data_IF_170438486235
#
_entry.id   IF_170438486235
#
_cell.length_a   1.000
_cell.length_b   1.000
_cell.length_c   1.000
_cell.angle_alpha   90.00
_cell.angle_beta   90.00
_cell.angle_gamma   90.00
#
_symmetry.space_group_name_H-M   'P 1'
#
loop_
_entity.id
_entity.type
_entity.pdbx_description
1 polymer ?
#
# COMPACT_ATOMS: atom_id res chain seq x y z
N UNK A 1 12.36 -48.69 30.48
CA UNK A 1 12.55 -49.93 29.42
C UNK A 1 11.56 -49.69 28.15
N UNK A 2 12.12 -50.32 26.96
CA UNK A 2 11.86 -49.80 25.95
C UNK A 2 10.74 -49.61 25.42
N UNK A 3 9.44 -49.88 26.59
CA UNK A 3 7.90 -49.21 25.88
C UNK A 3 7.69 -48.25 26.70
N UNK A 4 8.33 -47.80 27.74
CA UNK A 4 7.89 -46.48 28.11
C UNK A 4 8.65 -45.58 27.31
N UNK A 5 9.52 -45.57 27.19
CA UNK A 5 10.45 -44.93 25.88
C UNK A 5 8.97 -44.47 24.65
N UNK A 6 8.66 -45.58 23.85
CA UNK A 6 7.60 -45.66 22.86
C UNK A 6 6.56 -44.71 23.21
N UNK A 7 5.92 -45.06 24.23
CA UNK A 7 4.69 -44.06 24.78
C UNK A 7 4.90 -42.95 24.85
N UNK A 8 5.96 -42.60 25.07
CA UNK A 8 6.67 -41.04 25.22
C UNK A 8 6.48 -40.61 24.01
N UNK A 9 7.20 -41.39 23.09
CA UNK A 9 7.11 -40.36 21.83
C UNK A 9 6.49 -40.80 21.03
N UNK A 10 5.18 -41.50 21.07
CA UNK A 10 4.02 -41.62 20.64
C UNK A 10 3.08 -40.31 21.09
N UNK A 11 3.05 -40.24 22.26
CA UNK A 11 2.65 -38.66 23.03
C UNK A 11 3.44 -37.51 22.32
N UNK A 12 4.93 -37.30 22.12
CA UNK A 12 5.12 -36.25 21.73
C UNK A 12 4.84 -36.01 20.39
N UNK A 13 4.95 -37.23 19.34
CA UNK A 13 4.56 -36.72 18.05
C UNK A 13 3.15 -36.71 17.78
N UNK A 14 2.18 -36.80 18.68
CA UNK A 14 0.98 -36.57 18.23
C UNK A 14 0.79 -34.81 18.93
N UNK A 15 1.31 -34.76 20.01
CA UNK A 15 1.72 -32.54 20.74
C UNK A 15 2.25 -32.12 19.05
N UNK A 16 3.00 -32.75 18.65
CA UNK A 16 3.73 -32.15 17.54
C UNK A 16 2.28 -32.01 16.16
N UNK A 17 1.86 -32.85 16.19
CA UNK A 17 0.79 -32.86 15.28
C UNK A 17 -0.34 -31.97 15.41
N UNK A 18 -0.81 -31.87 16.16
CA UNK A 18 -1.38 -30.62 16.84
C UNK A 18 -1.19 -29.46 16.96
N UNK A 19 0.02 -28.99 17.19
CA UNK A 19 0.31 -28.26 16.97
C UNK A 19 0.91 -27.82 16.00
N UNK A 20 0.91 -28.47 14.57
CA UNK A 20 1.22 -27.87 13.01
C UNK A 20 -0.10 -28.01 12.36
N UNK A 21 -1.13 -28.55 13.05
CA UNK A 21 -2.11 -28.37 12.17
C UNK A 21 -3.69 -26.81 12.59
N UNK A 22 -2.95 -26.26 14.11
CA UNK A 22 -2.99 -25.52 14.71
C UNK A 22 -2.24 -24.21 13.92
N UNK A 23 -0.83 -24.65 13.82
CA UNK A 23 -0.50 -23.40 12.82
C UNK A 23 -0.75 -23.43 11.13
N UNK A 24 -0.84 -24.10 10.80
CA UNK A 24 -1.67 -23.98 9.39
C UNK A 24 -3.02 -23.42 9.20
N UNK A 25 -4.22 -23.25 10.63
CA UNK A 25 -5.31 -22.65 10.53
C UNK A 25 -4.73 -21.13 10.53
N UNK A 26 -3.89 -20.76 11.42
CA UNK A 26 -3.47 -19.60 11.25
C UNK A 26 -2.63 -18.66 10.59
N UNK A 27 -2.42 -19.47 9.36
CA UNK A 27 -1.64 -18.62 8.17
C UNK A 27 -3.13 -18.60 6.98
N UNK A 28 -2.95 -17.70 6.43
CA UNK A 28 -3.39 -17.20 5.07
C UNK A 28 -3.38 -18.35 3.99
N UNK A 29 -4.66 -19.26 4.47
CA UNK A 29 -4.34 -20.00 3.33
C UNK A 29 -5.36 -20.08 2.24
N UNK A 30 -4.80 -20.17 1.34
CA UNK A 30 -5.81 -20.01 -0.38
C UNK A 30 -5.92 -21.63 -0.23
N UNK A 31 -7.21 -22.13 -1.17
CA UNK A 31 -7.94 -23.53 -1.18
C UNK A 31 -6.65 -24.30 -1.62
N UNK A 32 -5.71 -24.48 -1.97
CA UNK A 32 -4.52 -25.05 -2.78
C UNK A 32 -3.57 -25.77 -1.55
N UNK A 33 -4.11 -26.06 -0.30
CA UNK A 33 -3.37 -26.81 0.88
C UNK A 33 -3.21 -28.32 1.29
N UNK A 34 -3.58 -28.63 0.26
CA UNK A 34 -3.85 -29.97 0.39
C UNK A 34 -2.37 -30.72 0.47
N UNK A 35 -1.14 -30.55 0.37
CA UNK A 35 0.13 -30.85 0.28
C UNK A 35 1.04 -30.04 1.19
N UNK A 36 0.42 -29.29 2.52
CA UNK A 36 2.21 -28.88 3.03
C UNK A 36 2.76 -30.30 3.57
N UNK A 37 4.20 -29.95 3.72
CA UNK A 37 5.35 -30.55 4.55
C UNK A 37 6.06 -29.93 5.61
N UNK A 38 6.11 -30.47 6.69
CA UNK A 38 6.13 -29.43 8.19
C UNK A 38 7.51 -28.60 7.90
N UNK A 39 8.51 -28.43 6.70
CA UNK A 39 9.37 -27.34 6.39
C UNK A 39 8.70 -26.30 5.49
N UNK A 40 7.96 -26.41 4.76
CA UNK A 40 7.14 -25.54 4.19
C UNK A 40 5.99 -24.76 4.57
N UNK A 41 5.41 -25.04 5.55
CA UNK A 41 4.59 -24.46 6.65
C UNK A 41 5.67 -23.80 7.53
N UNK A 42 6.46 -24.08 8.20
CA UNK A 42 7.62 -23.01 8.91
C UNK A 42 7.80 -22.20 8.16
N UNK A 43 8.48 -22.13 6.54
CA UNK A 43 9.14 -21.65 6.48
C UNK A 43 7.93 -20.33 6.33
N UNK A 44 6.56 -20.37 5.19
CA UNK A 44 5.67 -19.46 5.67
C UNK A 44 4.99 -18.46 6.50
N UNK A 45 4.99 -19.40 8.03
CA UNK A 45 4.81 -18.74 8.65
C UNK A 45 5.56 -17.93 9.37
N UNK A 46 7.10 -18.03 9.14
CA UNK A 46 8.33 -16.79 9.05
C UNK A 46 8.54 -15.80 8.17
N UNK A 47 7.73 -16.02 6.82
CA UNK A 47 7.63 -14.94 6.06
C UNK A 47 6.24 -13.92 6.72
N UNK A 48 5.01 -14.85 7.09
CA UNK A 48 3.49 -14.42 7.57
C UNK A 48 4.13 -13.30 8.65
N UNK A 49 4.88 -13.79 9.93
CA UNK A 49 5.17 -12.99 11.03
C UNK A 49 5.99 -11.66 10.40
N UNK A 50 6.84 -11.74 9.72
CA UNK A 50 7.78 -11.16 8.91
C UNK A 50 6.77 -9.71 8.48
N UNK A 51 5.88 -10.26 7.74
CA UNK A 51 4.53 -9.45 7.29
C UNK A 51 3.85 -8.39 8.13
N UNK A 52 3.28 -9.20 8.85
CA UNK A 52 2.36 -8.54 9.81
C UNK A 52 3.52 -7.23 10.08
N UNK A 53 4.68 -8.02 10.83
CA UNK A 53 5.60 -6.63 11.53
C UNK A 53 5.67 -5.70 10.71
N UNK A 54 6.03 -5.48 9.45
CA UNK A 54 6.08 -4.74 8.68
C UNK A 54 4.87 -3.62 8.62
N UNK A 55 3.50 -4.50 8.25
CA UNK A 55 2.31 -3.74 8.11
C UNK A 55 1.81 -3.10 9.73
N UNK A 56 2.19 -3.11 10.85
CA UNK A 56 2.05 -2.45 11.92
C UNK A 56 3.03 -1.62 11.98
N UNK A 57 3.81 -1.40 11.72
CA UNK A 57 5.08 0.21 11.22
C UNK A 57 4.22 0.98 10.23
N UNK A 58 3.65 0.76 9.48
CA UNK A 58 3.44 1.64 8.59
C UNK A 58 2.13 2.88 9.22
N UNK A 59 1.29 2.40 9.70
CA UNK A 59 0.39 3.24 10.39
C UNK A 59 0.51 4.02 11.54
N UNK A 60 1.73 3.72 12.15
CA UNK A 60 2.50 4.46 13.67
C UNK A 60 3.19 5.91 12.36
N UNK A 61 4.07 5.29 11.55
CA UNK A 61 4.70 6.24 10.54
C UNK A 61 3.75 7.75 9.83
N UNK A 62 2.21 6.35 9.25
CA UNK A 62 1.39 7.90 9.03
C UNK A 62 0.60 8.81 10.04
N UNK A 63 0.68 8.14 11.19
CA UNK A 63 0.12 8.94 12.14
C UNK A 63 0.91 10.20 12.67
N UNK A 64 1.94 9.89 12.94
CA UNK A 64 3.22 10.60 12.79
C UNK A 64 3.60 12.03 11.86
N UNK A 65 3.12 11.37 10.75
CA UNK A 65 3.65 12.57 9.55
C UNK A 65 2.15 13.52 9.55
N UNK A 66 1.07 12.98 9.98
CA UNK A 66 -0.07 13.55 10.23
C UNK A 66 -0.28 14.72 11.68
N UNK A 67 0.24 14.05 12.44
CA UNK A 67 0.40 14.76 13.89
C UNK A 67 1.29 16.09 13.44
N UNK A 68 2.86 15.50 13.03
CA UNK A 68 3.63 16.81 12.32
C UNK A 68 2.75 17.85 11.48
N UNK A 69 2.69 17.72 10.39
CA UNK A 69 1.74 18.37 9.83
C UNK A 69 0.26 19.40 10.71
N UNK A 70 0.01 18.76 11.67
CA UNK A 70 -1.23 19.49 12.56
C UNK A 70 -0.15 20.44 13.05
N UNK A 71 0.92 20.18 14.08
CA UNK A 71 1.82 20.66 14.49
C UNK A 71 2.43 22.10 14.06
N UNK A 72 2.51 21.38 13.03
CA UNK A 72 3.41 22.59 11.80
C UNK A 72 2.18 24.31 11.57
N UNK A 73 0.68 23.33 11.25
CA UNK A 73 0.29 24.33 10.94
C UNK A 73 -0.44 24.93 12.02
N UNK A 74 -0.66 24.69 13.02
CA UNK A 74 -1.26 25.20 14.72
C UNK A 74 0.24 26.49 14.53
N UNK A 75 1.27 26.02 14.37
CA UNK A 75 2.66 26.85 14.96
C UNK A 75 2.09 28.33 13.30
N UNK A 76 1.80 27.52 12.19
CA UNK A 76 1.96 29.16 11.15
C UNK A 76 0.48 29.89 11.87
N UNK A 77 -0.68 29.03 12.26
CA UNK A 77 -1.73 30.05 12.82
C UNK A 77 -1.25 30.76 14.06
N UNK A 78 -0.53 30.34 14.71
CA UNK A 78 -0.06 31.02 15.93
C UNK A 78 1.09 32.25 15.30
N UNK A 79 2.05 32.00 14.52
CA UNK A 79 2.52 33.45 14.09
C UNK A 79 1.54 34.40 13.27
N UNK A 80 0.60 34.19 12.14
CA UNK A 80 -0.10 34.91 11.68
C UNK A 80 -1.03 35.37 12.64
N UNK A 81 -1.98 34.60 13.59
CA UNK A 81 -2.94 35.19 15.13
C UNK A 81 -1.90 36.14 16.08
N UNK A 82 -0.66 35.80 15.86
CA UNK A 82 0.15 36.52 17.19
C UNK A 82 -0.38 38.21 16.80
N UNK A 83 -0.74 38.76 17.80
CA UNK A 83 -1.67 40.43 17.51
C UNK A 83 -0.11 40.67 17.30
N UNK A 84 -0.14 41.70 16.12
CA UNK A 84 1.05 42.35 15.68
C UNK A 84 2.21 42.64 16.79
N UNK A 85 2.73 42.21 17.26
CA UNK A 85 4.19 42.68 18.08
C UNK A 85 4.77 43.32 17.21
N UNK A 86 5.41 44.51 17.77
CA UNK A 86 5.95 45.58 17.22
C UNK A 86 7.45 45.78 16.18
N UNK A 87 7.27 44.61 15.61
CA UNK A 87 7.59 44.38 14.18
C UNK A 87 7.19 44.56 12.90
N UNK A 88 5.65 44.34 12.91
CA UNK A 88 5.32 44.91 11.62
C UNK A 88 5.03 46.40 11.43
N UNK A 89 5.30 47.05 12.60
CA UNK A 89 4.54 48.58 12.57
C UNK A 89 5.97 49.44 11.90
N UNK A 90 7.10 48.82 12.37
CA UNK A 90 8.35 49.41 12.01
C UNK A 90 8.48 49.66 10.49
N UNK A 91 8.14 48.92 9.73
CA UNK A 91 8.09 48.52 8.16
C UNK A 91 7.19 49.81 7.10
N UNK A 92 6.03 50.75 8.37
CA UNK A 92 5.62 51.72 7.84
C UNK A 92 6.26 52.94 7.32
N UNK A 93 7.59 53.09 7.89
CA UNK A 93 8.48 54.39 7.13
C UNK A 93 9.21 53.64 6.14
N UNK A 94 9.09 54.65 4.84
CA UNK A 94 10.04 54.41 3.82
C UNK A 94 10.30 53.15 2.77
N UNK A 95 9.31 52.98 2.06
CA UNK A 95 9.51 53.06 0.70
C UNK A 95 8.55 52.98 -0.40
N UNK A 96 7.99 53.93 -1.05
CA UNK A 96 7.59 53.50 -2.49
C UNK A 96 8.75 53.14 -3.68
N UNK A 97 8.27 52.00 -3.99
CA UNK A 97 8.73 51.93 -5.02
C UNK A 97 9.60 50.09 -4.66
N UNK A 98 8.96 49.20 -4.78
CA UNK A 98 9.34 47.82 -5.54
C UNK A 98 8.44 46.41 -6.00
N UNK A 99 7.69 46.82 -7.21
CA UNK A 99 7.22 46.15 -8.12
C UNK A 99 8.20 45.36 -8.53
N UNK A 100 8.21 44.12 -8.21
CA UNK A 100 8.72 42.71 -8.14
C UNK A 100 8.18 41.96 -7.98
N UNK A 101 7.99 40.77 -8.66
CA UNK A 101 7.69 39.75 -9.22
C UNK A 101 8.33 38.47 -7.87
N UNK A 102 7.76 37.91 -6.88
CA UNK A 102 8.55 36.41 -6.26
C UNK A 102 7.25 35.82 -6.01
N UNK A 103 5.95 35.45 -7.00
CA UNK A 103 4.98 34.77 -6.78
C UNK A 103 5.13 33.31 -7.36
N UNK A 104 6.51 32.54 -7.54
CA UNK A 104 6.42 31.54 -8.30
C UNK A 104 7.18 30.84 -7.62
N UNK A 105 6.68 29.19 -7.63
CA UNK A 105 7.62 28.40 -6.90
C UNK A 105 7.66 27.89 -5.47
N UNK A 106 6.08 27.77 -5.10
CA UNK A 106 5.93 26.37 -4.38
C UNK A 106 6.02 25.60 -5.02
N UNK A 107 6.86 24.77 -5.34
CA UNK A 107 7.17 23.48 -5.86
C UNK A 107 6.65 22.29 -5.08
N UNK A 108 5.40 22.16 -4.96
CA UNK A 108 5.03 21.06 -3.87
C UNK A 108 5.37 20.11 -4.98
N UNK A 109 5.84 19.34 -4.63
CA UNK A 109 6.42 17.74 -5.35
C UNK A 109 5.76 16.73 -5.02
N UNK A 110 3.89 17.05 -5.25
CA UNK A 110 2.89 15.92 -5.10
C UNK A 110 3.42 15.09 -5.93
N UNK A 111 3.95 14.28 -5.90
CA UNK A 111 4.01 12.98 -6.54
C UNK A 111 2.53 12.17 -5.58
N UNK A 112 1.65 12.11 -6.88
CA UNK A 112 0.96 11.22 -6.99
C UNK A 112 1.40 10.20 -7.20
N UNK A 113 0.66 9.61 -5.64
CA UNK A 113 1.08 8.31 -5.20
C UNK A 113 -0.41 7.62 -6.02
N UNK A 114 -0.31 6.43 -7.21
CA UNK A 114 -1.57 5.30 -7.40
C UNK A 114 -1.93 4.80 -6.49
N UNK A 115 -2.68 4.79 -5.83
CA UNK A 115 -3.58 3.68 -4.89
C UNK A 115 -3.80 2.39 -6.14
N UNK A 116 -3.03 1.68 -5.71
CA UNK A 116 -3.21 0.37 -6.62
C UNK A 116 -4.32 -0.50 -5.80
N UNK A 117 -5.69 -0.31 -6.79
CA UNK A 117 -7.14 -0.56 -6.56
C UNK A 117 -6.48 -2.23 -6.31
N UNK A 118 -6.13 -2.66 -7.37
CA UNK A 118 -5.59 -4.47 -7.44
C UNK A 118 -5.54 -5.24 -6.38
N UNK A 119 -4.91 -4.25 -5.28
CA UNK A 119 -4.63 -5.15 -4.07
C UNK A 119 -5.93 -5.05 -2.83
N UNK A 120 -6.83 -4.79 -3.55
CA UNK A 120 -7.94 -4.68 -2.65
C UNK A 120 -8.99 -6.00 -2.56
N UNK A 121 -8.75 -6.72 -3.68
CA UNK A 121 -9.67 -7.98 -3.73
C UNK A 121 -8.91 -9.18 -2.70
N UNK A 122 -9.45 -9.08 -1.59
CA UNK A 122 -9.06 -10.46 -0.95
C UNK A 122 -10.82 -11.27 -1.16
N UNK A 123 -10.96 -12.08 -1.84
CA UNK A 123 -11.96 -12.80 -3.18
C UNK A 123 -11.28 -13.69 -3.86
N UNK A 124 -11.47 -14.62 -3.67
CA UNK A 124 -10.49 -15.86 -4.49
C UNK A 124 -10.76 -15.92 -5.96
N UNK A 125 -9.76 -15.86 -6.66
CA UNK A 125 -9.79 -16.20 -8.03
C UNK A 125 -10.65 -17.23 -9.03
N UNK A 126 -11.73 -17.43 -8.28
CA UNK A 126 -12.97 -18.61 -9.24
C UNK A 126 -13.53 -17.63 -10.16
N UNK A 127 -13.93 -15.71 -9.78
CA UNK A 127 -14.95 -15.27 -10.34
C UNK A 127 -14.38 -14.08 -11.38
N UNK A 128 -13.23 -14.28 -11.74
CA UNK A 128 -12.19 -13.04 -12.65
C UNK A 128 -11.95 -14.12 -14.24
N UNK A 129 -12.61 -15.39 -14.17
CA UNK A 129 -12.26 -16.07 -15.72
C UNK A 129 -13.48 -16.15 -16.24
N UNK A 130 -14.38 -15.02 -16.04
CA UNK A 130 -16.18 -14.76 -16.00
C UNK A 130 -16.23 -13.48 -17.03
N UNK A 131 -14.73 -12.69 -16.89
CA UNK A 131 -15.21 -10.85 -17.25
C UNK A 131 -14.55 -10.77 -18.90
N UNK A 132 -13.45 -11.41 -19.19
CA UNK A 132 -12.51 -11.31 -20.27
C UNK A 132 -12.58 -12.52 -21.23
N UNK A 133 -13.54 -12.84 -21.76
CA UNK A 133 -13.03 -13.22 -23.56
C UNK A 133 -12.88 -12.51 -24.44
N UNK A 134 -11.84 -12.96 -24.62
CA UNK A 134 -10.75 -12.15 -25.89
C UNK A 134 -11.70 -12.27 -27.45
N UNK A 135 -12.22 -11.21 -27.70
CA UNK A 135 -12.90 -11.21 -28.81
C UNK A 135 -12.77 -9.79 -29.39
N UNK A 136 -12.20 -8.82 -29.54
CA UNK A 136 -12.57 -7.71 -30.10
C UNK A 136 -11.35 -6.99 -30.54
N UNK A 137 -11.04 -7.61 -31.92
CA UNK A 137 -10.21 -7.06 -33.30
C UNK A 137 -10.19 -5.55 -33.32
N UNK A 138 -8.79 -4.75 -32.72
CA UNK A 138 -8.84 -3.37 -33.61
C UNK A 138 -8.83 -3.10 -35.22
N UNK A 139 -9.50 -2.40 -35.56
CA UNK A 139 -9.88 -1.55 -36.60
C UNK A 139 -9.27 -0.34 -36.82
N UNK A 140 -8.05 -0.02 -37.19
CA UNK A 140 -7.21 1.01 -37.41
C UNK A 140 -8.00 1.52 -38.44
N UNK A 141 -9.09 2.54 -38.52
CA UNK A 141 -9.74 3.44 -39.62
C UNK A 141 -9.53 4.93 -39.57
N UNK A 142 -8.56 5.37 -40.17
CA UNK A 142 -7.68 6.16 -40.58
C UNK A 142 -8.73 7.01 -41.73
N UNK A 143 -9.62 7.72 -41.42
CA UNK A 143 -10.05 9.19 -42.25
C UNK A 143 -8.97 9.69 -43.13
N UNK A 144 -8.57 9.36 -44.27
CA UNK A 144 -7.88 10.36 -45.25
C UNK A 144 -9.13 10.37 -46.73
N UNK A 145 -9.00 11.39 -47.09
CA UNK A 145 -9.96 11.69 -47.95
C UNK A 145 -9.32 11.20 -49.93
N UNK A 146 -9.58 10.66 -50.82
CA UNK A 146 -9.17 11.31 -52.02
C UNK A 146 -9.55 9.69 -52.37
N UNK A 147 -10.38 9.55 -53.52
CA UNK A 147 -10.11 9.35 -55.02
C UNK A 147 -9.95 8.81 -55.79
N UNK A 148 -11.00 7.77 -56.88
CA UNK A 148 -10.97 7.27 -57.64
C UNK A 148 -10.38 5.54 -58.15
N UNK A 149 -11.15 4.98 -58.74
CA UNK A 149 -10.55 4.23 -59.97
C UNK A 149 -10.84 2.80 -59.95
N UNK A 150 -11.61 2.61 -60.73
CA UNK A 150 -11.88 1.39 -61.44
C UNK A 150 -11.28 -0.07 -61.43
N UNK A 151 -12.67 -1.15 -61.53
CA UNK A 151 -12.64 -2.46 -61.59
C UNK A 151 -12.53 -3.14 -62.29
N UNK A 152 -11.01 -4.03 -62.57
CA UNK A 152 -11.08 -4.98 -63.59
C UNK A 152 -10.66 -6.26 -63.07
#
# INVERSE_FOLDING_TARGET
GRSVHNELEKRRRAQLKRCLEQLKQQMPLGADCARYTTLSLLRRARVHIQKLEEQSDGPGRLKEKLRNRQQSLQQQLEQLQAPAGPRRERLRADSLDSSGLSSERWDSDQEELEVDVESLVFGGKAELLRGFSAGQEHSYSHNFSRGNGAWL
#
